data_IF_175106409948
#
_entry.id   IF_175106409948
#
_cell.length_a   1.000
_cell.length_b   1.000
_cell.length_c   1.000
_cell.angle_alpha   90.00
_cell.angle_beta   90.00
_cell.angle_gamma   90.00
#
_symmetry.space_group_name_H-M   'P 1'
#
loop_
_entity.id
_entity.type
_entity.pdbx_description
1 polymer ?
#
# COMPACT_ATOMS: atom_id res chain seq x y z
N UNK A 1 -17.12 -3.02 40.33
CA UNK A 1 -17.03 -1.76 40.17
C UNK A 1 -16.69 -1.93 38.41
N UNK A 2 -18.05 -1.44 37.66
CA UNK A 2 -17.96 -1.79 35.91
C UNK A 2 -17.49 -0.50 35.73
N UNK A 3 -16.38 -0.67 34.44
CA UNK A 3 -15.67 0.06 33.51
C UNK A 3 -16.53 0.76 32.84
N UNK A 4 -16.65 1.94 32.44
CA UNK A 4 -18.02 2.91 31.66
C UNK A 4 -17.16 2.73 29.80
N UNK A 5 -18.40 1.64 29.06
CA UNK A 5 -17.71 1.38 27.94
C UNK A 5 -17.54 2.54 27.06
N UNK A 6 -17.15 3.79 27.19
CA UNK A 6 -17.11 5.30 25.96
C UNK A 6 -15.51 5.36 26.46
N UNK A 7 -14.69 4.73 27.64
CA UNK A 7 -13.43 5.26 27.43
C UNK A 7 -12.17 4.30 26.12
N UNK A 8 -13.10 3.67 25.99
CA UNK A 8 -12.02 2.22 24.84
C UNK A 8 -12.19 2.91 22.90
N UNK A 9 -12.85 3.79 22.38
CA UNK A 9 -13.58 3.78 20.97
C UNK A 9 -12.73 5.72 20.36
N UNK A 10 -12.01 6.02 21.18
CA UNK A 10 -11.21 7.13 20.27
C UNK A 10 -9.69 6.73 20.44
N UNK A 11 -9.16 5.80 21.54
CA UNK A 11 -7.56 5.50 21.19
C UNK A 11 -7.02 4.54 20.37
N UNK A 12 -7.81 3.80 20.44
CA UNK A 12 -8.29 2.39 19.73
C UNK A 12 -7.86 3.06 18.16
N UNK A 13 -8.74 3.81 17.88
CA UNK A 13 -8.74 4.44 16.37
C UNK A 13 -8.22 5.43 16.08
N UNK A 14 -7.27 6.12 17.20
CA UNK A 14 -6.05 7.11 16.91
C UNK A 14 -5.23 5.83 16.44
N UNK A 15 -4.59 5.14 17.23
CA UNK A 15 -3.61 4.23 17.04
C UNK A 15 -3.65 3.62 16.51
N UNK A 16 -4.65 2.33 15.71
CA UNK A 16 -4.42 1.62 14.92
C UNK A 16 -4.16 2.59 13.12
N UNK A 17 -5.05 4.09 13.15
CA UNK A 17 -4.22 4.35 11.92
C UNK A 17 -3.44 5.52 12.29
N UNK A 18 -2.22 5.60 13.49
CA UNK A 18 -1.38 5.76 13.61
C UNK A 18 -0.26 4.58 13.66
N UNK A 19 -0.63 3.54 13.84
CA UNK A 19 0.28 2.68 13.60
C UNK A 19 0.20 1.71 12.15
N UNK A 20 -0.79 1.93 11.20
CA UNK A 20 -0.38 1.78 9.95
C UNK A 20 0.18 2.66 9.09
N UNK A 21 0.25 3.85 9.87
CA UNK A 21 1.15 5.66 9.32
C UNK A 21 2.54 4.71 9.83
N UNK A 22 2.35 4.37 11.44
CA UNK A 22 4.17 3.71 11.40
C UNK A 22 4.54 2.51 11.17
N UNK A 23 3.81 1.85 10.37
CA UNK A 23 4.64 0.70 9.19
C UNK A 23 4.68 1.83 7.87
N UNK A 24 4.46 2.47 7.49
CA UNK A 24 5.21 3.15 6.22
C UNK A 24 5.83 4.55 6.73
N UNK A 25 7.11 4.42 6.66
CA UNK A 25 8.36 4.96 7.00
C UNK A 25 7.97 6.84 6.33
N UNK A 26 7.17 6.36 5.12
CA UNK A 26 6.56 7.80 4.60
C UNK A 26 5.51 7.90 3.90
N UNK A 27 4.67 8.73 4.10
CA UNK A 27 3.25 8.67 3.14
C UNK A 27 3.39 8.01 1.87
N UNK A 28 2.53 7.44 1.19
CA UNK A 28 2.19 6.85 0.63
C UNK A 28 1.93 7.88 -0.77
N UNK A 29 2.45 8.17 -1.92
CA UNK A 29 1.35 9.02 -3.13
C UNK A 29 0.13 9.07 -3.42
N UNK A 30 -0.55 9.72 -4.10
CA UNK A 30 -1.95 9.48 -4.42
C UNK A 30 -2.30 8.35 -5.49
N UNK A 31 -0.85 8.13 -6.15
CA UNK A 31 -0.55 7.28 -7.28
C UNK A 31 -0.32 5.44 -6.85
N UNK A 32 0.55 5.85 -5.31
CA UNK A 32 1.06 4.43 -4.86
C UNK A 32 -0.80 4.09 -4.32
N UNK A 33 -1.26 4.86 -3.67
CA UNK A 33 -2.67 4.58 -2.93
C UNK A 33 -3.59 3.85 -3.99
N UNK A 34 -3.47 4.46 -4.80
CA UNK A 34 -4.90 4.30 -6.11
C UNK A 34 -3.95 2.78 -6.38
N UNK A 35 -2.80 2.80 -6.70
CA UNK A 35 -2.36 1.28 -7.16
C UNK A 35 -2.61 0.29 -6.10
N UNK A 36 -2.48 0.10 -4.94
CA UNK A 36 -2.28 -0.70 -3.52
C UNK A 36 -4.24 -0.85 -3.74
N UNK A 37 -4.86 -0.05 -3.99
CA UNK A 37 -6.54 0.13 -3.79
C UNK A 37 -6.70 -1.30 -4.85
N UNK A 38 -6.00 -0.77 -6.06
CA UNK A 38 -6.33 -1.73 -7.07
C UNK A 38 -6.52 -3.13 -7.09
N UNK A 39 -4.91 -2.86 -6.80
CA UNK A 39 -4.05 -4.69 -6.63
C UNK A 39 -4.95 -5.50 -5.22
N UNK A 40 -5.69 -4.96 -3.93
CA UNK A 40 -6.24 -5.22 -3.35
C UNK A 40 -7.45 -5.41 -3.61
N UNK A 41 -8.59 -4.86 -4.41
CA UNK A 41 -9.81 -5.13 -4.71
C UNK A 41 -9.31 -6.59 -6.12
N UNK A 42 -8.26 -6.38 -6.34
CA UNK A 42 -8.13 -7.81 -7.11
C UNK A 42 -7.94 -8.97 -6.94
N UNK A 43 -7.01 -9.11 -5.34
CA UNK A 43 -6.21 -9.89 -4.76
C UNK A 43 -8.02 -10.06 -3.88
N UNK A 44 -8.53 -9.78 -3.25
CA UNK A 44 -10.28 -9.90 -2.64
C UNK A 44 -10.62 -10.64 -3.86
N UNK A 45 -11.07 -10.45 -4.99
CA UNK A 45 -11.44 -11.75 -5.76
C UNK A 45 -10.77 -12.94 -6.32
N UNK A 46 -9.50 -13.09 -5.35
CA UNK A 46 -8.73 -14.06 -5.65
C UNK A 46 -8.02 -14.66 -6.65
N UNK A 47 -8.12 -13.79 -7.36
CA UNK A 47 -6.46 -13.32 -8.32
C UNK A 47 -5.32 -13.07 -7.83
N UNK A 48 -3.96 -14.09 -7.85
CA UNK A 48 -3.17 -14.51 -6.86
C UNK A 48 -1.97 -14.57 -8.46
N UNK A 49 -2.33 -14.63 -9.70
CA UNK A 49 -1.47 -14.32 -10.82
C UNK A 49 -0.98 -13.47 -11.06
N UNK A 50 -0.07 -13.19 -11.59
CA UNK A 50 0.69 -11.92 -11.73
C UNK A 50 0.43 -11.42 -13.43
N UNK A 51 0.09 -12.04 -13.78
CA UNK A 51 0.20 -12.26 -15.40
C UNK A 51 -1.40 -11.41 -15.93
N UNK A 52 -2.41 -11.95 -14.97
CA UNK A 52 -4.06 -11.62 -14.81
C UNK A 52 -4.07 -10.03 -13.79
N UNK A 53 -2.77 -10.46 -12.84
CA UNK A 53 -3.16 -8.72 -11.91
C UNK A 53 -2.72 -7.95 -12.62
N UNK A 54 -1.85 -8.07 -13.92
CA UNK A 54 -1.26 -6.90 -14.73
C UNK A 54 -2.11 -6.89 -16.15
N UNK A 55 -2.53 -7.46 -16.28
CA UNK A 55 -3.81 -7.37 -17.23
C UNK A 55 -4.78 -6.63 -17.25
N UNK A 56 -5.63 -6.88 -15.54
CA UNK A 56 -6.90 -6.13 -14.84
C UNK A 56 -5.87 -4.63 -14.41
N UNK A 57 -5.10 -4.76 -14.19
CA UNK A 57 -4.13 -3.36 -13.96
C UNK A 57 -4.54 -2.29 -14.62
N UNK A 58 -4.38 -2.94 -16.16
CA UNK A 58 -4.30 -2.76 -17.70
C UNK A 58 -5.72 -2.15 -17.92
N UNK A 59 -6.58 -3.08 -17.58
CA UNK A 59 -7.63 -2.86 -17.77
C UNK A 59 -8.47 -1.60 -17.18
N UNK A 60 -8.18 -1.53 -15.76
CA UNK A 60 -8.54 -0.38 -14.78
C UNK A 60 -7.83 0.59 -15.22
N UNK A 61 -6.97 0.86 -16.31
CA UNK A 61 -6.37 1.93 -16.68
C UNK A 61 -5.34 2.87 -15.46
N UNK A 62 -5.31 1.72 -14.46
CA UNK A 62 -4.30 2.06 -13.21
C UNK A 62 -2.87 3.02 -13.57
N UNK A 63 -2.42 3.74 -13.67
CA UNK A 63 -1.26 4.41 -14.03
C UNK A 63 -0.30 4.00 -12.67
N UNK A 64 0.92 3.07 -13.23
CA UNK A 64 2.30 2.82 -12.20
C UNK A 64 2.71 4.48 -11.41
N UNK A 65 2.86 3.91 -10.17
CA UNK A 65 3.58 5.64 -9.63
C UNK A 65 4.80 5.74 -9.93
N UNK A 66 5.55 5.05 -10.61
CA UNK A 66 7.10 5.36 -10.46
C UNK A 66 7.42 5.53 -12.27
N UNK A 67 6.61 4.42 -12.68
CA UNK A 67 7.44 4.29 -14.52
C UNK A 67 5.99 5.16 -15.10
N UNK A 68 4.75 5.54 -14.38
CA UNK A 68 3.94 6.57 -15.31
C UNK A 68 3.09 6.03 -16.36
N UNK A 69 3.24 4.44 -16.60
CA UNK A 69 2.32 3.51 -17.78
C UNK A 69 1.32 3.23 -16.89
N UNK A 70 0.50 3.02 -17.80
CA UNK A 70 -0.59 2.41 -17.46
C UNK A 70 -0.95 0.98 -18.58
N UNK A 71 0.13 0.83 -19.08
CA UNK A 71 0.25 -0.81 -19.33
C UNK A 71 0.97 -1.49 -18.16
N UNK A 72 0.44 -2.31 -18.18
CA UNK A 72 1.35 -2.98 -17.19
C UNK A 72 1.35 -4.85 -17.35
N UNK A 73 2.81 -5.18 -17.31
CA UNK A 73 3.01 -6.55 -17.48
C UNK A 73 3.42 -7.23 -16.56
N UNK A 74 3.94 -8.22 -16.16
CA UNK A 74 4.39 -8.61 -14.77
C UNK A 74 5.35 -8.03 -14.51
N UNK A 75 6.25 -8.12 -15.70
CA UNK A 75 7.72 -7.40 -15.52
C UNK A 75 7.65 -6.06 -14.63
N UNK A 76 6.76 -5.24 -15.80
CA UNK A 76 6.78 -3.98 -14.80
C UNK A 76 6.08 -4.22 -13.40
N UNK A 77 4.89 -4.70 -13.41
CA UNK A 77 4.24 -5.07 -11.81
C UNK A 77 5.26 -5.58 -11.36
N UNK A 78 6.95 -6.14 -11.25
CA UNK A 78 7.72 -6.93 -10.38
C UNK A 78 8.26 -5.75 -10.45
N UNK A 79 8.77 -4.82 -10.93
CA UNK A 79 9.75 -3.96 -11.41
C UNK A 79 9.39 -2.71 -10.11
N UNK A 80 8.00 -2.30 -10.51
CA UNK A 80 7.18 -1.41 -9.74
C UNK A 80 6.95 -1.77 -8.53
N UNK A 81 6.47 -3.27 -8.05
CA UNK A 81 6.57 -3.04 -6.37
C UNK A 81 8.12 -3.17 -5.99
N UNK A 82 9.12 -3.92 -6.54
CA UNK A 82 10.96 -3.90 -6.04
C UNK A 82 11.37 -2.28 -5.89
N UNK A 83 10.68 -1.24 -6.75
CA UNK A 83 10.96 -0.15 -7.03
C UNK A 83 10.37 1.20 -5.32
N UNK A 84 8.89 0.16 -5.21
CA UNK A 84 8.12 0.56 -4.34
C UNK A 84 8.77 0.48 -2.74
N UNK A 85 9.15 -0.69 -2.41
CA UNK A 85 9.53 -1.71 -1.46
C UNK A 85 11.16 -1.33 -1.22
N UNK A 86 11.95 -0.93 -2.38
CA UNK A 86 13.19 0.11 -2.26
C UNK A 86 12.77 1.31 -1.44
N UNK A 87 12.14 2.23 -1.90
CA UNK A 87 11.72 3.44 -1.42
C UNK A 87 11.19 3.36 0.15
N UNK A 88 10.51 2.75 0.34
CA UNK A 88 9.65 2.42 1.64
C UNK A 88 11.17 2.08 2.39
N UNK A 89 11.68 1.10 1.89
CA UNK A 89 13.23 0.58 2.68
C UNK A 89 13.79 1.55 3.18
N UNK A 90 14.32 2.50 2.56
CA UNK A 90 15.45 3.72 2.26
C UNK A 90 14.63 4.41 3.46
N UNK A 91 13.13 4.93 3.25
CA UNK A 91 12.51 5.74 4.23
C UNK A 91 12.45 5.58 5.44
N UNK A 92 12.61 3.84 6.02
CA UNK A 92 12.81 3.09 7.27
C UNK A 92 14.36 3.69 7.56
N UNK A 93 15.30 3.31 6.59
CA UNK A 93 16.47 3.76 7.11
C UNK A 93 16.56 5.30 7.55
N UNK A 94 15.74 5.85 6.88
CA UNK A 94 16.17 7.82 7.21
C UNK A 94 15.28 7.91 8.56
N UNK A 95 13.94 7.47 8.75
CA UNK A 95 13.24 7.85 9.56
C UNK A 95 12.74 7.27 10.24
N UNK A 96 12.93 5.60 10.48
CA UNK A 96 12.83 4.67 11.78
C UNK A 96 13.56 5.23 12.92
N UNK A 97 13.15 5.58 14.14
CA UNK A 97 13.67 4.61 14.90
C UNK A 97 14.47 3.97 15.38
N UNK A 98 15.65 3.85 15.67
CA UNK A 98 16.78 2.94 15.93
C UNK A 98 17.91 3.38 15.16
N UNK A 99 18.51 4.10 15.68
CA UNK A 99 20.10 3.97 15.52
C UNK A 99 20.48 4.86 17.01
#
# INVERSE_FOLDING_TARGET
MDTPQWMKSADEQRSSRSLSRQSLARPLSELEQTFATALETIFIDGCHDMDEVAARLSQQGVVAPNSGSSSWTADLLNTELTEINRQLDQAYQEHGFGA
#
